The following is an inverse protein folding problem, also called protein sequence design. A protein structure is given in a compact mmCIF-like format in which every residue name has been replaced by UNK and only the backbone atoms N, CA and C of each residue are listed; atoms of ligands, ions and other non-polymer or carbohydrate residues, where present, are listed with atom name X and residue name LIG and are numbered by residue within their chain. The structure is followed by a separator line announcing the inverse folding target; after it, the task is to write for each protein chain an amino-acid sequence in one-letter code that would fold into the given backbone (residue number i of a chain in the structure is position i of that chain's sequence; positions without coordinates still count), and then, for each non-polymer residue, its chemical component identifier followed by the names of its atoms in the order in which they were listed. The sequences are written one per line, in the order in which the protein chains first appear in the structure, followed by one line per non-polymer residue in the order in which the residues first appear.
data_IF_407209443798
#
_entry.id   IF_407209443798
#
_cell.length_a   1.000
_cell.length_b   1.000
_cell.length_c   1.000
_cell.angle_alpha   90.00
_cell.angle_beta   90.00
_cell.angle_gamma   90.00
#
_symmetry.space_group_name_H-M   'P 1'
#
loop_
_entity.id
_entity.type
_entity.pdbx_description
1 polymer ?
#
# COMPACT_ATOMS: atom_id res chain seq x y z
N UNK A 1 -17.84 -8.69 -13.31
CA UNK A 1 -17.65 -9.24 -11.98
C UNK A 1 -18.03 -8.24 -11.07
N UNK A 2 -18.51 -8.29 -10.35
CA UNK A 2 -18.36 -7.09 -9.48
C UNK A 2 -17.19 -7.39 -8.30
N UNK A 3 -16.47 -5.97 -7.92
CA UNK A 3 -14.98 -6.03 -6.70
C UNK A 3 -15.90 -6.57 -5.88
N UNK A 4 -14.77 -7.34 -4.59
CA UNK A 4 -15.21 -7.92 -3.67
C UNK A 4 -14.98 -6.38 -2.23
N UNK A 5 -15.60 -6.49 -1.56
CA UNK A 5 -16.23 -5.59 -0.39
C UNK A 5 -16.24 -4.12 -0.28
N UNK A 6 -17.29 -3.90 -1.46
CA UNK A 6 -17.51 -2.98 -1.73
C UNK A 6 -18.23 -1.83 -0.70
N UNK A 7 -18.12 -2.18 0.11
CA UNK A 7 -19.14 -2.24 2.08
C UNK A 7 -18.00 -1.41 2.54
N UNK A 8 -16.26 -1.20 2.46
CA UNK A 8 -15.68 -1.30 3.83
C UNK A 8 -15.58 0.27 3.67
N UNK A 9 -15.93 1.16 2.73
CA UNK A 9 -16.09 2.33 2.31
C UNK A 9 -17.13 3.44 3.33
N UNK A 10 -17.94 2.37 3.61
CA UNK A 10 -19.54 2.39 4.70
C UNK A 10 -18.89 2.82 6.21
N UNK A 11 -17.39 1.98 6.18
CA UNK A 11 -17.63 2.12 7.34
C UNK A 11 -17.12 3.64 7.91
N UNK A 12 -17.61 3.83 9.36
CA UNK A 12 -17.64 5.14 10.10
C UNK A 12 -15.76 4.96 10.49
N UNK A 13 -15.51 6.38 9.50
CA UNK A 13 -13.85 6.62 10.14
C UNK A 13 -13.71 7.09 11.50
N UNK A 14 -12.55 6.92 12.16
CA UNK A 14 -12.23 7.02 13.59
C UNK A 14 -12.04 8.82 13.82
N UNK A 15 -10.83 9.17 13.06
CA UNK A 15 -10.70 10.71 13.31
C UNK A 15 -10.99 11.40 11.79
N UNK A 16 -10.81 11.06 10.86
CA UNK A 16 -11.49 11.56 9.44
C UNK A 16 -13.16 12.34 9.63
N UNK A 17 -13.38 13.33 8.72
CA UNK A 17 -14.58 13.65 9.37
C UNK A 17 -15.36 12.77 7.97
N UNK A 18 -15.07 12.12 7.05
CA UNK A 18 -15.69 11.63 6.53
C UNK A 18 -14.85 10.56 5.09
N UNK A 19 -15.03 9.96 4.54
CA UNK A 19 -13.92 8.88 3.67
C UNK A 19 -13.66 9.57 2.88
N UNK A 20 -14.71 10.72 1.97
CA UNK A 20 -13.82 11.79 1.16
C UNK A 20 -13.33 12.77 0.99
N UNK A 21 -13.10 12.98 2.76
CA UNK A 21 -12.27 14.10 3.44
C UNK A 21 -10.58 14.52 2.48
N UNK A 22 -10.16 13.77 1.73
CA UNK A 22 -8.95 13.61 1.49
C UNK A 22 -8.90 12.90 -0.24
N UNK A 23 -9.99 13.13 -1.04
CA UNK A 23 -10.58 12.75 -2.10
C UNK A 23 -9.04 13.23 -3.08
N UNK A 24 -8.30 12.00 -3.63
CA UNK A 24 -7.16 12.39 -4.55
C UNK A 24 -7.66 12.52 -6.42
N UNK A 25 -7.14 13.51 -7.25
CA UNK A 25 -7.33 13.65 -8.34
C UNK A 25 -7.98 11.66 -8.85
N UNK A 26 -8.93 12.36 -9.75
CA UNK A 26 -9.65 11.30 -10.22
C UNK A 26 -9.00 10.39 -11.64
N UNK A 27 -8.65 9.11 -11.22
CA UNK A 27 -7.38 8.31 -12.52
C UNK A 27 -7.82 8.92 -13.82
N UNK A 28 -6.69 8.46 -14.72
CA UNK A 28 -6.63 8.67 -16.33
C UNK A 28 -7.81 8.19 -16.77
N UNK A 29 -8.57 9.02 -17.67
CA UNK A 29 -9.67 8.32 -18.27
C UNK A 29 -9.06 7.25 -19.38
N UNK A 30 -10.10 6.25 -19.06
CA UNK A 30 -9.98 4.92 -19.82
C UNK A 30 -10.17 4.97 -21.45
N UNK A 31 -8.73 4.63 -21.98
CA UNK A 31 -9.10 4.84 -23.94
C UNK A 31 -8.17 3.56 -24.04
N UNK A 32 -8.35 3.31 -25.28
CA UNK A 32 -7.63 2.03 -25.69
C UNK A 32 -6.70 2.62 -27.00
N UNK A 33 -6.57 3.43 -27.16
CA UNK A 33 -5.88 4.21 -28.48
C UNK A 33 -4.88 4.30 -27.74
N UNK A 34 -3.89 3.88 -29.06
CA UNK A 34 -2.39 3.46 -28.57
C UNK A 34 -1.74 5.04 -27.94
N UNK A 35 -1.60 5.81 -28.38
CA UNK A 35 -1.05 7.46 -27.64
C UNK A 35 -2.02 8.33 -26.82
N UNK A 36 -2.71 7.35 -26.28
CA UNK A 36 -3.27 7.85 -25.08
C UNK A 36 -2.21 7.59 -23.77
N UNK A 37 -3.12 8.87 -23.49
CA UNK A 37 -1.61 8.58 -21.28
C UNK A 37 -2.55 7.73 -20.86
N UNK A 38 -3.67 7.03 -21.10
CA UNK A 38 -3.81 5.99 -20.24
C UNK A 38 -3.09 4.36 -21.04
N UNK A 39 -2.94 4.28 -22.03
CA UNK A 39 -2.23 3.53 -23.04
C UNK A 39 -0.67 3.51 -22.51
N UNK A 40 -0.16 4.81 -22.10
CA UNK A 40 1.26 5.25 -22.04
C UNK A 40 1.03 4.43 -20.86
N UNK A 41 0.67 4.59 -19.72
CA UNK A 41 1.05 4.12 -18.26
C UNK A 41 0.07 2.78 -18.10
N UNK A 42 -0.14 2.17 -18.76
CA UNK A 42 -0.68 0.41 -19.62
C UNK A 42 0.63 -0.18 -19.77
N UNK A 43 1.53 0.57 -20.42
CA UNK A 43 2.41 0.04 -21.46
C UNK A 43 4.01 0.43 -20.39
N UNK A 44 3.95 1.26 -19.35
CA UNK A 44 4.67 1.29 -18.07
C UNK A 44 5.30 0.18 -17.27
N UNK A 45 3.45 -0.62 -17.09
CA UNK A 45 3.06 -1.64 -16.52
C UNK A 45 3.88 -2.48 -17.27
N UNK A 46 3.35 -2.99 -18.30
CA UNK A 46 4.03 -3.81 -19.30
C UNK A 46 5.22 -4.15 -18.92
N UNK A 47 6.22 -2.96 -19.23
CA UNK A 47 7.58 -2.96 -19.28
C UNK A 47 8.22 -3.02 -18.13
N UNK A 48 7.78 -2.33 -17.09
CA UNK A 48 8.44 -3.28 -15.72
C UNK A 48 8.71 -4.41 -15.55
N UNK A 49 8.23 -5.49 -16.31
CA UNK A 49 8.40 -6.72 -15.94
C UNK A 49 9.06 -7.01 -17.27
N UNK A 50 9.06 -6.40 -18.17
CA UNK A 50 9.97 -7.03 -19.74
C UNK A 50 11.26 -7.01 -19.80
N UNK A 51 11.89 -6.71 -18.65
CA UNK A 51 13.08 -6.54 -18.67
C UNK A 51 13.91 -7.64 -18.22
N UNK A 52 14.78 -8.45 -19.40
CA UNK A 52 15.41 -9.27 -18.94
C UNK A 52 15.98 -9.66 -17.79
N UNK A 53 16.38 -11.04 -17.48
CA UNK A 53 17.29 -11.20 -16.00
C UNK A 53 18.35 -10.41 -15.54
N UNK A 54 18.46 -9.07 -15.31
CA UNK A 54 19.22 -8.20 -14.49
C UNK A 54 19.30 -8.57 -13.39
N UNK A 55 20.26 -7.25 -12.40
CA UNK A 55 20.32 -7.65 -11.10
C UNK A 55 19.35 -6.79 -10.70
N UNK A 56 19.07 -5.33 -11.53
CA UNK A 56 18.01 -4.78 -11.40
C UNK A 56 16.75 -4.97 -11.40
N UNK A 57 16.16 -5.98 -12.20
CA UNK A 57 15.18 -6.97 -12.49
C UNK A 57 14.65 -7.74 -11.37
N UNK A 58 15.65 -8.59 -10.61
CA UNK A 58 15.88 -9.34 -9.53
C UNK A 58 15.62 -8.94 -8.57
N UNK A 59 15.93 -7.46 -8.03
CA UNK A 59 15.81 -6.70 -6.97
C UNK A 59 14.19 -6.10 -6.88
N UNK A 60 13.84 -5.65 -8.07
CA UNK A 60 12.20 -5.47 -8.12
C UNK A 60 11.19 -6.50 -7.74
N UNK A 61 11.75 -7.33 -8.02
CA UNK A 61 10.80 -8.53 -8.27
C UNK A 61 11.44 -9.03 -6.33
N UNK A 62 12.07 -8.98 -5.70
CA UNK A 62 12.26 -9.16 -4.36
C UNK A 62 11.56 -7.88 -3.75
N UNK A 63 11.90 -6.49 -4.21
CA UNK A 63 11.10 -6.17 -3.80
C UNK A 63 9.11 -5.96 -3.75
N UNK A 64 8.99 -6.37 -5.22
CA UNK A 64 7.43 -6.76 -5.06
C UNK A 64 7.03 -7.52 -4.36
N UNK A 65 7.58 -8.60 -4.04
CA UNK A 65 7.29 -10.39 -3.16
C UNK A 65 7.43 -9.85 -1.67
N UNK A 66 8.31 -8.78 -1.15
CA UNK A 66 8.56 -7.97 -0.07
C UNK A 66 7.36 -7.74 0.44
N UNK A 67 6.76 -6.62 -0.56
CA UNK A 67 5.53 -5.99 -0.39
C UNK A 67 4.71 -6.67 -0.31
N UNK A 68 4.51 -7.87 -1.16
CA UNK A 68 3.30 -8.88 -1.33
C UNK A 68 2.14 -9.23 0.11
N UNK A 69 1.97 -8.27 0.38
CA UNK A 69 1.25 -8.91 2.09
C UNK A 69 -0.39 -9.48 1.45
N UNK A 70 -0.15 -10.02 0.44
CA UNK A 70 -1.68 -10.80 0.16
C UNK A 70 -2.11 -11.78 1.34
N UNK A 71 -2.71 -11.67 2.03
CA UNK A 71 -3.31 -13.14 2.90
C UNK A 71 -3.53 -14.02 2.22
N UNK A 72 -3.96 -14.54 1.33
CA UNK A 72 -4.78 -15.43 0.54
C UNK A 72 -4.16 -15.84 -0.82
N UNK A 73 -2.99 -15.62 -1.18
CA UNK A 73 -2.21 -15.84 -2.59
C UNK A 73 -2.55 -17.67 -2.41
N UNK A 74 -3.26 -17.91 -3.17
CA UNK A 74 -3.69 -19.35 -3.72
C UNK A 74 -3.18 -19.31 -5.30
N UNK A 75 -2.53 -20.93 -5.40
CA UNK A 75 -2.57 -21.69 -7.00
C UNK A 75 -2.84 -22.77 -6.41
N UNK A 76 -3.18 -23.44 -7.89
CA UNK A 76 -3.60 -24.68 -8.28
C UNK A 76 -2.73 -25.51 -9.28
N UNK A 77 -2.63 -26.47 -8.66
CA UNK A 77 -1.62 -27.56 -9.13
C UNK A 77 -2.49 -28.91 -9.54
N UNK A 78 -3.03 -29.04 -10.34
CA UNK A 78 -3.84 -30.31 -10.70
C UNK A 78 -5.21 -30.18 -9.83
N UNK A 79 -5.60 -30.94 -9.47
CA UNK A 79 -6.57 -30.97 -8.52
C UNK A 79 -6.56 -30.39 -6.96
N UNK A 80 -5.31 -29.67 -6.37
CA UNK A 80 -4.61 -29.27 -5.25
C UNK A 80 -5.00 -27.89 -5.34
N UNK A 81 -5.65 -27.07 -4.37
CA UNK A 81 -5.21 -26.06 -3.95
C UNK A 81 -4.22 -25.80 -2.90
N UNK A 82 -3.62 -24.90 -3.31
CA UNK A 82 -2.34 -24.48 -2.36
C UNK A 82 -2.42 -22.98 -1.94
N UNK A 83 -2.64 -22.78 -0.92
CA UNK A 83 -2.52 -21.28 0.15
C UNK A 83 -1.65 -21.28 0.92
N UNK A 84 -0.68 -19.95 0.14
CA UNK A 84 0.54 -19.32 0.84
C UNK A 84 -0.29 -18.01 2.18
N UNK A 85 -0.20 -18.54 3.31
CA UNK A 85 -0.72 -17.29 4.37
C UNK A 85 0.26 -16.60 4.46
N UNK A 86 0.06 -15.01 4.45
CA UNK A 86 0.95 -14.28 4.67
C UNK A 86 0.54 -12.81 5.85
N UNK A 87 1.45 -11.55 5.81
CA UNK A 87 1.16 -10.95 6.50
C UNK A 87 -0.16 -10.00 6.07
N UNK A 88 -1.16 -9.07 6.33
CA UNK A 88 -2.27 -8.14 5.71
C UNK A 88 -0.98 -6.72 5.65
N UNK A 89 -1.28 -6.03 4.46
CA UNK A 89 -0.78 -4.67 5.00
C UNK A 89 -0.62 -4.13 6.19
N UNK A 90 -1.78 -3.91 6.80
CA UNK A 90 -1.56 -2.85 8.16
C UNK A 90 -1.62 -4.26 9.22
N UNK A 91 -1.08 -5.50 8.97
CA UNK A 91 -0.72 -6.19 10.03
C UNK A 91 1.14 -5.74 10.17
N UNK A 92 1.74 -5.59 8.79
CA UNK A 92 3.28 -5.71 8.46
C UNK A 92 3.67 -4.59 9.23
N UNK A 93 2.80 -3.14 8.75
CA UNK A 93 3.13 -1.73 9.55
C UNK A 93 3.34 -1.81 11.00
N UNK A 94 2.20 -2.75 11.70
CA UNK A 94 2.07 -3.13 13.13
C UNK A 94 3.46 -3.65 13.16
N UNK A 95 4.11 -4.94 12.83
CA UNK A 95 5.08 -5.25 13.00
C UNK A 95 6.39 -4.33 12.85
N UNK A 96 6.33 -3.56 12.33
CA UNK A 96 7.40 -2.14 12.33
C UNK A 96 7.36 -1.16 13.08
N UNK A 97 5.55 -0.90 13.46
CA UNK A 97 5.82 -0.64 15.22
C UNK A 97 6.38 -0.91 16.20
N UNK A 98 6.20 -2.25 16.22
CA UNK A 98 7.26 -3.05 17.49
C UNK A 98 8.67 -3.26 17.02
N UNK A 99 8.90 -3.07 16.25
CA UNK A 99 10.48 -3.01 15.39
C UNK A 99 10.73 -1.65 15.99
N UNK A 100 10.29 -0.46 15.89
CA UNK A 100 10.64 0.83 16.15
C UNK A 100 10.45 1.15 17.80
N UNK A 101 9.62 0.82 18.36
CA UNK A 101 9.82 0.61 19.64
C UNK A 101 10.57 -0.29 20.65
N UNK A 102 10.88 -1.56 19.89
CA UNK A 102 11.83 -1.83 20.59
C UNK A 102 13.20 -1.58 19.92
N UNK A 103 13.67 -1.03 19.27
CA UNK A 103 15.04 -0.58 18.70
C UNK A 103 15.20 0.84 19.44
N UNK A 104 14.18 1.80 19.76
CA UNK A 104 13.78 2.86 20.87
C UNK A 104 13.79 2.93 22.37
N UNK A 105 13.55 1.51 22.28
CA UNK A 105 13.44 0.96 24.30
C UNK A 105 12.41 1.96 24.71
N UNK A 106 11.30 2.02 23.85
CA UNK A 106 10.17 2.73 23.90
C UNK A 106 9.48 3.02 25.42
N UNK A 107 9.25 3.48 26.27
CA UNK A 107 8.81 3.35 27.15
C UNK A 107 6.79 2.81 27.11
N UNK A 108 6.44 2.14 27.78
CA UNK A 108 4.87 1.70 28.03
C UNK A 108 3.98 2.78 27.38
N UNK A 109 3.98 4.28 27.59
CA UNK A 109 2.78 5.13 26.94
C UNK A 109 3.52 5.50 26.08
N UNK A 110 4.90 5.58 25.30
CA UNK A 110 5.21 5.78 23.89
C UNK A 110 4.92 4.68 23.31
N UNK A 111 5.20 3.70 23.74
CA UNK A 111 4.76 2.08 22.83
C UNK A 111 2.74 2.10 22.50
N UNK A 112 2.04 2.93 23.27
CA UNK A 112 0.78 3.06 23.52
C UNK A 112 0.56 3.77 22.11
N UNK A 113 1.11 4.76 22.27
CA UNK A 113 0.99 5.80 21.63
C UNK A 113 1.29 5.61 20.07
N UNK A 114 2.51 5.07 19.78
CA UNK A 114 2.74 4.78 18.61
C UNK A 114 1.93 3.44 17.77
N UNK A 115 1.36 2.39 18.40
CA UNK A 115 0.33 1.54 18.27
C UNK A 115 -0.98 2.09 17.64
N UNK A 116 -1.69 3.07 18.80
CA UNK A 116 -2.49 3.49 18.51
C UNK A 116 -2.50 4.67 16.98
N UNK A 117 -1.85 5.39 17.30
CA UNK A 117 -1.39 6.37 15.75
C UNK A 117 -1.50 5.49 14.75
N UNK A 118 -0.44 5.06 14.41
CA UNK A 118 -0.65 3.47 13.35
C UNK A 118 -1.69 2.98 13.12
N UNK A 119 -2.68 2.20 14.24
CA UNK A 119 -3.37 1.66 13.57
C UNK A 119 -4.95 2.65 13.19
N UNK A 120 -4.81 3.68 13.91
CA UNK A 120 -6.23 4.58 13.36
C UNK A 120 -5.70 5.20 11.92
N UNK A 121 -4.32 5.43 11.69
CA UNK A 121 -3.91 6.15 10.15
C UNK A 121 -4.16 4.71 9.30
N UNK A 122 -3.27 3.46 9.78
CA UNK A 122 -4.08 2.47 8.81
C UNK A 122 -5.75 2.39 8.35
N UNK A 123 -6.11 2.24 9.87
CA UNK A 123 -7.41 2.11 9.37
C UNK A 123 -8.39 2.94 8.64
N UNK A 124 -8.17 4.81 9.34
CA UNK A 124 -8.96 5.65 8.30
C UNK A 124 -8.15 6.17 6.76
N UNK A 125 -6.94 5.71 6.82
CA UNK A 125 -6.59 5.68 5.14
C UNK A 125 -7.34 4.69 4.40
N UNK A 126 -7.37 3.06 5.23
CA UNK A 126 -8.10 2.19 4.17
C UNK A 126 -8.88 2.68 3.64
N UNK A 127 -10.15 2.98 4.96
CA UNK A 127 -11.33 3.63 4.36
C UNK A 127 -11.35 4.72 3.53
N UNK A 128 -10.42 5.65 3.52
CA UNK A 128 -10.49 6.80 2.58
C UNK A 128 -9.83 6.24 1.07
N UNK A 129 -9.50 5.45 1.10
CA UNK A 129 -8.63 4.61 -0.46
C UNK A 129 -10.17 3.98 -1.02
N UNK A 130 -10.51 2.81 -0.08
CA UNK A 130 -11.85 2.44 -0.32
C UNK A 130 -12.97 2.68 -1.25
N UNK A 131 -13.03 4.12 -0.31
CA UNK A 131 -14.13 5.22 -1.33
C UNK A 131 -14.09 5.60 -2.71
N UNK A 132 -12.54 5.85 -2.53
CA UNK A 132 -11.97 6.25 -3.83
C UNK A 132 -12.10 4.93 -4.90
N UNK A 133 -11.87 3.63 -4.57
CA UNK A 133 -11.67 2.39 -4.99
C UNK A 133 -13.12 2.75 -5.89
N UNK A 134 -13.97 2.20 -5.02
CA UNK A 134 -15.73 2.28 -5.75
C UNK A 134 -16.36 3.21 -6.60
N UNK A 135 -15.80 4.33 -5.92
CA UNK A 135 -15.98 5.72 -6.45
C UNK A 135 -15.20 6.06 -7.80
N UNK A 136 -14.61 5.85 -8.48
CA UNK A 136 -13.44 5.58 -9.50
C UNK A 136 -13.93 4.12 -10.34
N UNK A 137 -13.74 3.15 -9.81
CA UNK A 137 -13.72 1.58 -10.23
C UNK A 137 -12.79 1.35 -11.50
N UNK A 138 -11.61 2.06 -12.01
CA UNK A 138 -10.68 1.72 -12.56
C UNK A 138 -10.34 0.35 -12.75
N UNK A 139 -10.48 -0.08 -13.80
CA UNK A 139 -10.18 -1.90 -14.40
C UNK A 139 -8.20 -2.10 -13.88
N UNK A 140 -7.98 -2.93 -13.57
CA UNK A 140 -6.52 -3.31 -13.67
C UNK A 140 -6.01 -3.66 -14.72
N UNK A 141 -4.44 -3.47 -14.53
CA UNK A 141 -3.67 -3.73 -15.46
C UNK A 141 -3.44 -4.75 -16.41
N UNK A 142 -3.66 -6.06 -15.87
CA UNK A 142 -3.77 -7.10 -16.02
C UNK A 142 -4.84 -7.26 -17.11
N UNK A 143 -6.36 -6.84 -17.02
CA UNK A 143 -7.08 -7.01 -17.65
C UNK A 143 -7.26 -6.44 -18.76
N UNK A 144 -6.77 -5.20 -18.88
CA UNK A 144 -6.00 -4.00 -20.06
C UNK A 144 -4.88 -5.02 -21.20
N UNK A 145 -3.79 -5.82 -20.48
CA UNK A 145 -2.63 -5.76 -21.12
C UNK A 145 -3.39 -6.97 -21.88
N UNK A 146 -3.53 -7.89 -21.15
CA UNK A 146 -4.45 -9.72 -21.53
C UNK A 146 -5.28 -9.47 -22.89
N UNK A 147 -6.26 -8.04 -22.72
CA UNK A 147 -6.90 -7.99 -24.07
C UNK A 147 -6.26 -7.03 -25.02
N UNK A 148 -5.47 -6.28 -24.86
CA UNK A 148 -5.00 -5.16 -26.18
C UNK A 148 -3.67 -5.24 -26.18
N UNK A 149 -2.76 -5.76 -25.49
CA UNK A 149 -1.16 -5.75 -25.81
C UNK A 149 -0.82 -7.28 -26.02
N UNK A 150 -1.24 -8.03 -24.95
CA UNK A 150 -0.09 -9.39 -24.94
C UNK A 150 -0.86 -10.45 -23.73
N UNK A 151 -2.07 -10.98 -24.78
CA UNK A 151 -2.90 -12.27 -24.02
C UNK A 151 -2.20 -13.23 -23.05
N UNK A 152 -1.12 -13.70 -23.44
CA UNK A 152 -0.49 -14.60 -22.14
C UNK A 152 0.26 -13.64 -20.90
N UNK A 153 0.27 -12.34 -21.07
CA UNK A 153 1.09 -11.54 -19.84
C UNK A 153 0.87 -11.94 -18.62
N UNK A 154 1.18 -12.28 -17.62
CA UNK A 154 1.28 -12.30 -16.14
C UNK A 154 1.83 -11.46 -15.25
N UNK A 155 1.25 -10.67 -14.67
CA UNK A 155 1.97 -9.77 -13.14
C UNK A 155 2.55 -10.54 -12.53
N UNK A 156 3.50 -10.37 -11.55
CA UNK A 156 4.63 -10.98 -10.64
C UNK A 156 3.74 -11.23 -9.67
N UNK A 157 2.26 -9.92 -9.50
CA UNK A 157 2.05 -10.24 -7.95
C UNK A 157 0.86 -10.59 -8.32
N UNK A 158 -0.54 -11.64 -7.76
CA UNK A 158 -1.55 -11.72 -7.95
C UNK A 158 -2.31 -10.50 -8.11
N UNK A 159 -3.15 -10.47 -8.93
CA UNK A 159 -3.92 -9.31 -9.21
C UNK A 159 -5.62 -9.04 -7.99
N UNK A 160 -5.24 -7.88 -7.00
CA UNK A 160 -6.52 -8.11 -6.10
C UNK A 160 -8.11 -8.10 -6.99
N UNK A 161 -9.00 -8.61 -6.37
CA UNK A 161 -9.89 -8.24 -6.90
C UNK A 161 -11.18 -7.54 -6.88
N UNK A 162 -10.36 -6.34 -6.73
CA UNK A 162 -11.43 -4.98 -6.68
C UNK A 162 -10.31 -3.64 -7.39
N UNK A 163 -11.42 -2.35 -7.13
CA UNK A 163 -10.56 -1.74 -8.50
C UNK A 163 -9.60 -1.19 -8.40
N UNK A 164 -8.79 -1.01 -8.69
CA UNK A 164 -7.63 -0.36 -9.36
C UNK A 164 -7.51 0.82 -8.36
N UNK A 165 -7.46 2.22 -8.23
CA UNK A 165 -7.33 3.84 -7.75
C UNK A 165 -7.76 3.97 -6.78
N UNK A 166 -7.32 4.72 -5.43
CA UNK A 166 -5.64 4.61 -5.66
C UNK A 166 -4.80 3.40 -5.28
N UNK A 167 -3.89 2.61 -5.09
CA UNK A 167 -3.16 2.51 -4.55
C UNK A 167 -3.31 1.92 -3.20
N UNK A 168 -3.78 0.86 -2.62
CA UNK A 168 -3.81 0.90 -1.05
C UNK A 168 -2.66 0.63 -0.03
N UNK A 169 -1.98 -0.12 -0.77
CA UNK A 169 0.00 -0.23 -0.04
C UNK A 169 -0.08 1.47 -0.13
N UNK A 170 0.01 2.33 -1.16
CA UNK A 170 0.44 3.58 -0.85
C UNK A 170 -0.09 4.70 -0.02
N UNK A 171 -1.42 4.46 -0.03
CA UNK A 171 -1.97 5.16 1.07
C UNK A 171 -1.68 4.70 2.14
N UNK A 172 -1.73 3.54 2.73
CA UNK A 172 -1.89 3.06 4.32
C UNK A 172 -0.32 3.32 4.73
N UNK A 173 0.75 2.90 3.75
CA UNK A 173 2.32 2.51 3.88
C UNK A 173 2.44 4.32 4.15
N UNK A 174 1.74 4.84 3.52
CA UNK A 174 2.39 6.63 3.76
C UNK A 174 1.31 7.16 4.98
N UNK A 175 0.49 6.46 4.96
CA UNK A 175 -0.13 7.31 6.34
C UNK A 175 0.67 7.09 7.76
N UNK A 176 1.10 5.67 8.11
CA UNK A 176 1.52 4.34 8.86
C UNK A 176 2.74 5.54 8.66
N UNK A 177 3.49 5.70 7.97
CA UNK A 177 5.22 6.15 8.12
C UNK A 177 5.13 7.64 8.52
N UNK A 178 4.22 8.77 8.22
CA UNK A 178 3.86 9.84 8.91
C UNK A 178 3.34 9.61 10.25
N UNK A 179 2.76 9.06 10.70
CA UNK A 179 2.27 8.49 12.27
C UNK A 179 3.55 8.21 12.80
N UNK A 180 4.50 7.09 12.16
CA UNK A 180 5.58 6.68 12.98
C UNK A 180 6.85 7.89 12.72
N UNK A 181 6.74 8.55 12.02
CA UNK A 181 7.25 9.48 11.98
C UNK A 181 7.56 10.20 13.06
N UNK A 182 6.12 10.69 13.39
CA UNK A 182 5.85 11.65 14.39
C UNK A 182 6.29 11.36 15.57
N UNK A 183 6.57 10.48 16.13
CA UNK A 183 7.08 9.68 17.38
C UNK A 183 8.10 9.23 17.10
N UNK A 184 9.03 9.02 16.03
CA UNK A 184 10.67 8.44 16.63
C UNK A 184 11.64 9.27 15.34
N UNK A 185 10.27 10.24 14.74
CA UNK A 185 11.55 11.20 13.76
C UNK A 185 12.30 10.84 12.52
N UNK A 186 12.95 11.59 11.66
CA UNK A 186 12.61 11.39 10.16
C UNK A 186 13.54 10.65 9.77
N UNK A 187 14.96 10.40 10.53
CA UNK A 187 15.78 9.83 10.30
C UNK A 187 15.95 8.40 11.15
N UNK A 188 15.08 8.13 11.39
CA UNK A 188 14.76 6.63 12.30
C UNK A 188 15.15 5.28 11.14
N UNK A 189 16.36 4.93 10.92
CA UNK A 189 16.82 3.63 10.44
C UNK A 189 16.43 2.93 10.83
N UNK A 190 15.99 1.79 10.66
CA UNK A 190 15.48 0.59 10.96
C UNK A 190 15.80 -0.72 10.05
N UNK A 191 15.86 -2.28 10.79
CA UNK A 191 16.30 -3.27 10.08
C UNK A 191 14.48 -3.95 9.82
N UNK A 192 13.69 -4.25 9.25
CA UNK A 192 12.56 -4.88 8.59
C UNK A 192 12.64 -6.05 8.57
N UNK A 193 12.09 -7.00 9.94
CA UNK A 193 12.23 -8.33 9.43
C UNK A 193 10.95 -8.93 9.65
N UNK A 194 9.63 -7.96 9.53
CA UNK A 194 8.25 -8.95 9.27
C UNK A 194 8.17 -10.47 8.50
N UNK A 195 8.99 -10.02 7.68
CA UNK A 195 8.75 -11.35 6.65
C UNK A 195 9.50 -12.16 6.60
N UNK A 196 10.54 -12.18 7.89
CA UNK A 196 11.53 -13.25 7.65
C UNK A 196 10.52 -14.63 8.64
N UNK A 197 9.06 -14.88 9.18
CA UNK A 197 8.92 -15.71 9.37
C UNK A 197 8.03 -16.53 7.97
N UNK A 198 8.18 -15.53 6.74
CA UNK A 198 7.24 -16.08 5.74
C UNK A 198 8.37 -16.59 4.60
N UNK A 199 9.58 -16.59 4.96
CA UNK A 199 10.66 -16.91 4.71
C UNK A 199 11.32 -16.08 3.62
N UNK A 200 10.76 -14.55 3.92
CA UNK A 200 11.79 -13.63 2.90
C UNK A 200 12.79 -13.36 3.96
N UNK A 201 14.12 -12.34 3.08
CA UNK A 201 14.97 -11.82 3.71
C UNK A 201 14.49 -10.58 4.70
N UNK A 202 15.07 -10.12 5.75
CA UNK A 202 14.98 -8.89 6.60
C UNK A 202 15.79 -8.47 4.95
N UNK A 203 14.78 -6.71 5.03
CA UNK A 203 15.33 -5.15 4.20
C UNK A 203 15.18 -4.16 5.20
N UNK A 204 16.36 -3.27 5.00
CA UNK A 204 17.06 -2.04 5.58
C UNK A 204 16.52 -1.20 5.03
N UNK A 205 15.87 0.00 5.94
CA UNK A 205 15.17 1.42 5.71
C UNK A 205 15.91 2.40 6.16
N UNK A 206 16.26 3.42 5.73
CA UNK A 206 16.74 4.73 6.22
C UNK A 206 16.01 5.80 7.04
N UNK A 207 14.65 5.28 7.06
CA UNK A 207 13.40 6.19 7.52
C UNK A 207 12.49 5.36 7.22
N UNK A 208 11.08 6.07 7.78
CA UNK A 208 9.60 5.26 7.78
C UNK A 208 9.25 5.71 6.00
N UNK A 209 9.71 6.84 5.91
CA UNK A 209 9.45 7.38 4.27
C UNK A 209 9.90 6.76 3.15
N UNK A 210 11.39 6.14 3.30
CA UNK A 210 11.99 5.32 3.23
C UNK A 210 10.96 3.92 2.07
N UNK A 211 10.80 3.33 3.68
CA UNK A 211 9.67 1.99 3.37
C UNK A 211 8.79 2.20 2.80
N UNK A 212 7.72 3.43 3.35
CA UNK A 212 6.81 3.77 2.45
C UNK A 212 6.97 3.54 1.07
N UNK A 213 8.13 4.28 0.36
CA UNK A 213 8.09 4.53 -0.62
C UNK A 213 8.14 3.49 -1.65
N UNK A 214 9.14 2.46 -1.02
CA UNK A 214 9.40 1.23 -1.89
C UNK A 214 7.91 0.21 -1.25
N UNK A 215 7.44 0.03 -0.63
CA UNK A 215 5.71 -0.12 -0.56
C UNK A 215 4.72 0.10 -1.78
N UNK A 216 5.16 1.74 -1.78
CA UNK A 216 4.67 2.20 -3.20
C UNK A 216 4.55 2.04 -4.32
N UNK A 217 5.96 1.96 -4.58
CA UNK A 217 6.57 1.06 -6.05
C UNK A 217 6.33 -0.13 -6.52
N UNK A 218 6.48 -0.65 -5.41
CA UNK A 218 6.64 -2.45 -5.09
C UNK A 218 5.10 -2.64 -6.28
N UNK A 219 4.29 -1.29 -6.21
CA UNK A 219 3.12 -2.29 -6.81
C UNK A 219 2.73 -2.16 -8.38
N UNK A 220 4.35 -1.19 -8.90
CA UNK A 220 4.61 -0.94 -10.30
C UNK A 220 4.71 -2.55 -10.30
N UNK A 221 6.02 -2.53 -10.00
CA UNK A 221 6.88 -3.82 -9.86
C UNK A 221 6.16 -5.19 -9.94
N UNK A 222 5.37 -5.61 -9.07
CA UNK A 222 4.60 -6.40 -8.96
C UNK A 222 3.70 -6.40 -10.20
N UNK A 223 2.88 -5.23 -11.27
CA UNK A 223 2.38 -5.48 -12.47
C UNK A 223 1.08 -5.14 -12.05
N UNK A 224 0.06 -5.06 -10.77
CA UNK A 224 -0.87 -4.33 -10.13
C UNK A 224 -1.37 -2.91 -10.35
N UNK A 225 -0.69 -2.06 -10.68
CA UNK A 225 -1.05 -0.45 -10.30
C UNK A 225 -0.57 -0.05 -11.56
N UNK A 226 -1.20 1.04 -11.85
CA UNK A 226 -0.78 2.35 -12.45
C UNK A 226 0.09 3.07 -12.07
N UNK A 227 0.76 3.75 -12.34
CA UNK A 227 2.02 5.34 -11.84
C UNK A 227 0.79 5.94 -11.15
N UNK A 228 -0.45 6.49 -11.67
CA UNK A 228 -0.71 7.65 -11.02
C UNK A 228 -1.53 7.06 -9.69
N UNK A 229 -1.97 6.31 -9.59
CA UNK A 229 -2.73 4.89 -8.50
C UNK A 229 -1.58 5.47 -7.39
N UNK A 230 -0.39 4.93 -7.26
CA UNK A 230 0.34 4.76 -6.97
C UNK A 230 1.26 6.04 -5.78
N UNK A 231 1.36 6.92 -6.87
CA UNK A 231 1.51 8.72 -6.69
C UNK A 231 0.15 9.48 -5.87
N UNK A 232 -0.95 9.33 -6.31
CA UNK A 232 -2.12 10.03 -5.95
C UNK A 232 -2.10 8.96 -4.55
N UNK A 233 -2.29 7.62 -4.51
CA UNK A 233 -2.32 6.97 -2.99
C UNK A 233 -1.23 7.46 -2.00
N UNK A 234 -0.06 7.82 -2.32
CA UNK A 234 1.56 8.17 -1.13
C UNK A 234 0.81 9.92 -1.12
N UNK A 235 -0.06 10.41 -2.12
CA UNK A 235 -0.50 11.82 -1.27
C UNK A 235 -1.41 11.56 -0.75
N UNK A 236 -2.39 10.97 -0.85
CA UNK A 236 -3.87 10.69 0.09
C UNK A 236 -3.40 10.51 1.00
N UNK A 237 -2.57 9.41 1.52
CA UNK A 237 -2.14 8.69 3.09
C UNK A 237 -1.13 10.01 3.38
N UNK A 238 -0.30 10.77 2.86
CA UNK A 238 0.17 11.91 3.56
C UNK A 238 -0.44 12.49 4.15
N UNK A 239 -1.74 13.07 3.29
CA UNK A 239 -2.88 14.07 4.25
C UNK A 239 -3.50 13.46 5.30
N UNK A 240 -3.64 11.74 5.00
CA UNK A 240 -4.49 10.88 5.85
C UNK A 240 -3.87 11.22 7.08
N UNK A 241 -2.38 10.69 6.90
CA UNK A 241 -1.29 10.65 8.43
C UNK A 241 -1.03 12.04 8.91
N UNK A 242 -1.55 12.83 8.53
CA UNK A 242 -0.91 14.48 9.32
C UNK A 242 -2.23 14.92 9.82
N UNK A 243 -3.76 14.39 9.27
CA UNK A 243 -4.82 15.17 9.72
C UNK A 243 -4.84 14.18 11.57
N UNK A 244 -4.65 13.12 11.12
CA UNK A 244 -4.88 11.80 12.17
C UNK A 244 -3.18 12.31 13.49
N UNK A 245 -2.67 12.65 13.00
CA UNK A 245 -1.18 13.13 13.63
C UNK A 245 -1.80 14.32 14.48
N UNK A 246 -2.58 15.58 13.85
CA UNK A 246 -2.81 16.33 14.31
C UNK A 246 -4.02 16.67 14.68
N UNK A 247 -4.55 15.53 14.76
CA UNK A 247 -6.05 16.57 15.22
C UNK A 247 -5.63 15.08 16.95
N UNK A 248 -5.43 14.21 16.92
CA UNK A 248 -5.12 13.31 18.20
C UNK A 248 -3.68 14.27 18.91
N UNK A 249 -2.68 14.83 18.80
CA UNK A 249 -2.18 15.26 19.76
C UNK A 249 -2.68 17.13 20.19
N UNK A 250 -3.56 17.58 19.22
CA UNK A 250 -4.61 18.92 19.69
C UNK A 250 -4.95 17.85 20.92
N UNK A 251 -5.57 17.13 20.53
CA UNK A 251 -6.60 16.47 22.01
C UNK A 251 -5.73 16.14 23.23
N UNK A 252 -4.59 15.76 22.97
CA UNK A 252 -3.88 15.55 24.33
C UNK A 252 -3.55 16.53 24.81
N UNK A 253 -3.04 17.65 24.28
CA UNK A 253 -2.57 18.92 24.54
C UNK A 253 -3.80 20.13 25.33
N UNK A 254 -4.69 19.34 25.00
CA UNK A 254 -6.31 20.18 25.48
C UNK A 254 -6.54 19.41 26.60
N UNK A 255 -6.78 17.96 26.93
CA UNK A 255 -6.86 17.26 27.80
C UNK A 255 -5.49 17.01 29.29
N UNK A 256 -4.48 18.02 28.71
CA UNK A 256 -3.48 17.82 29.96
C UNK A 256 -3.53 19.53 30.22
N UNK A 257 -4.49 20.28 30.09
CA UNK A 257 -4.54 22.02 31.08
C UNK A 257 -6.05 21.63 32.01
#
# INVERSE_FOLDING_TARGET
MDGIEPHWREIRTLVLESPQQFTPPPPTEFSTEKDSKFMQETMEVYNALAIADTAEQTERRSIAKFWDCNPYVSHHTGHVMFATKKITPGGHWIGITKIACEQDEASFMKSVEAYTLTSIALFDGFISCWDEKYRSNLIRPETVINKYIDEDWVPTLQTPPFPEHTSGHSVISRAAAVALTSIFGDDFAFNDTTEEEYGLPARQFKSFYHASNEAAVSRLYGGIHYRPAIDYGVAQGEKVGKYVVEELQLKQQLSSK
#
